data_IF_361217789004
#
_entry.id   IF_361217789004
#
_cell.length_a   1.000
_cell.length_b   1.000
_cell.length_c   1.000
_cell.angle_alpha   90.00
_cell.angle_beta   90.00
_cell.angle_gamma   90.00
#
_symmetry.space_group_name_H-M   'P 1'
#
loop_
_entity.id
_entity.type
_entity.pdbx_description
1 polymer ?
#
# COMPACT_ATOMS: atom_id res chain seq x y z
N UNK A 1 10.94 -4.56 -28.20
CA UNK A 1 11.40 -5.88 -28.58
C UNK A 1 10.86 -6.40 -27.07
N UNK A 2 10.10 -7.57 -27.21
CA UNK A 2 9.73 -8.64 -26.47
C UNK A 2 10.95 -9.24 -25.88
N UNK A 3 11.45 -9.79 -24.74
CA UNK A 3 12.34 -10.31 -24.30
C UNK A 3 11.67 -12.16 -24.46
N UNK A 4 13.18 -13.06 -24.41
CA UNK A 4 13.08 -13.95 -24.57
C UNK A 4 12.25 -14.84 -23.68
N UNK A 5 11.22 -15.19 -23.36
CA UNK A 5 10.42 -16.07 -22.37
C UNK A 5 11.20 -17.07 -21.20
N UNK A 6 12.35 -17.79 -22.40
CA UNK A 6 13.36 -18.43 -21.88
C UNK A 6 13.81 -18.10 -20.56
N UNK A 7 15.06 -16.80 -20.61
CA UNK A 7 15.42 -16.21 -19.36
C UNK A 7 14.53 -16.04 -18.27
N UNK A 8 13.28 -15.91 -18.20
CA UNK A 8 12.55 -15.61 -16.78
C UNK A 8 12.23 -17.16 -16.00
N UNK A 9 12.19 -18.17 -16.91
CA UNK A 9 11.44 -19.04 -16.86
C UNK A 9 13.00 -20.10 -15.46
N UNK A 10 13.91 -19.28 -15.70
CA UNK A 10 15.53 -19.94 -15.14
C UNK A 10 15.32 -19.14 -13.72
N UNK A 11 14.67 -17.83 -13.49
CA UNK A 11 14.85 -17.10 -12.69
C UNK A 11 14.09 -17.52 -11.02
N UNK A 12 15.04 -17.24 -9.83
CA UNK A 12 14.04 -17.39 -8.57
C UNK A 12 13.97 -16.93 -8.22
N UNK A 13 12.43 -16.84 -7.71
CA UNK A 13 11.72 -15.87 -6.86
C UNK A 13 11.09 -15.95 -5.64
N UNK A 14 11.08 -15.15 -4.35
CA UNK A 14 10.92 -15.13 -3.64
C UNK A 14 9.71 -14.69 -2.91
N UNK A 15 8.76 -14.90 -2.29
CA UNK A 15 7.84 -14.62 -1.89
C UNK A 15 7.35 -14.48 -0.53
N UNK A 16 7.52 -13.41 -0.29
CA UNK A 16 6.93 -13.40 1.74
C UNK A 16 6.20 -12.20 1.96
N UNK A 17 5.36 -12.79 2.46
CA UNK A 17 3.80 -12.81 3.20
C UNK A 17 3.73 -12.01 5.10
N UNK A 18 3.69 -11.48 5.38
CA UNK A 18 4.11 -10.54 6.55
C UNK A 18 2.44 -10.02 6.98
N UNK A 19 1.55 -11.09 7.71
CA UNK A 19 -0.09 -10.56 8.43
C UNK A 19 -0.03 -9.53 9.21
N UNK A 20 -1.04 -8.75 9.64
CA UNK A 20 -1.11 -7.70 10.78
C UNK A 20 -1.65 -8.20 12.11
N UNK A 21 -1.53 -7.78 13.35
CA UNK A 21 -1.88 -7.80 14.22
C UNK A 21 -3.55 -8.74 14.12
N UNK A 22 -3.38 -9.86 15.27
CA UNK A 22 -4.68 -10.28 15.64
C UNK A 22 -5.47 -9.97 16.91
N UNK A 23 -6.39 -9.95 17.25
CA UNK A 23 -7.20 -10.20 18.45
C UNK A 23 -6.79 -11.42 18.86
N UNK A 24 -6.66 -11.71 20.23
CA UNK A 24 -6.14 -12.91 21.25
C UNK A 24 -6.91 -14.38 21.28
N UNK A 25 -6.67 -15.11 21.06
CA UNK A 25 -7.45 -16.22 21.51
C UNK A 25 -9.11 -17.10 21.80
N UNK A 26 -9.65 -15.91 22.66
CA UNK A 26 -10.91 -16.23 22.93
C UNK A 26 -12.15 -15.51 21.70
N UNK A 27 -11.04 -15.27 20.14
CA UNK A 27 -12.43 -14.90 19.09
C UNK A 27 -11.84 -16.10 17.87
N UNK A 28 -11.28 -17.15 18.38
CA UNK A 28 -10.93 -18.10 17.25
C UNK A 28 -11.93 -18.73 16.57
N UNK A 29 -12.92 -18.98 17.41
CA UNK A 29 -14.42 -19.60 16.95
C UNK A 29 -15.29 -18.98 15.53
N UNK A 30 -14.83 -17.44 15.83
CA UNK A 30 -15.99 -17.10 14.63
C UNK A 30 -14.69 -16.23 13.36
N UNK A 31 -13.39 -15.79 13.67
CA UNK A 31 -13.14 -15.64 12.45
C UNK A 31 -11.76 -16.30 12.36
N UNK A 32 -11.67 -17.15 12.02
CA UNK A 32 -10.92 -18.61 11.35
C UNK A 32 -9.48 -18.34 12.29
N UNK A 33 -8.62 -19.74 12.03
CA UNK A 33 -7.35 -19.65 12.45
C UNK A 33 -6.10 -18.32 11.90
N UNK A 34 -5.60 -17.68 12.87
CA UNK A 34 -4.49 -16.81 12.63
C UNK A 34 -3.19 -17.24 11.48
N UNK A 35 -3.12 -18.49 11.91
CA UNK A 35 -1.61 -19.28 11.36
C UNK A 35 -1.65 -19.37 9.71
N UNK A 36 -2.84 -18.70 8.95
CA UNK A 36 -3.05 -18.90 7.66
C UNK A 36 -3.05 -17.68 6.79
N UNK A 37 -2.61 -16.47 7.60
CA UNK A 37 -2.56 -15.31 6.31
C UNK A 37 -1.66 -14.99 5.94
N UNK A 38 -0.44 -15.38 6.46
CA UNK A 38 0.99 -14.77 5.66
C UNK A 38 1.04 -15.93 4.84
N UNK A 39 0.33 -16.87 5.03
CA UNK A 39 1.01 -17.97 3.92
C UNK A 39 -0.42 -17.97 2.62
N UNK A 40 -1.71 -17.33 2.73
CA UNK A 40 -2.29 -16.91 2.38
C UNK A 40 -2.12 -15.50 1.21
N UNK A 41 -1.09 -15.02 1.91
CA UNK A 41 -0.29 -13.64 0.71
C UNK A 41 0.56 -14.14 -0.09
N UNK A 42 1.19 -15.05 0.55
CA UNK A 42 2.67 -16.00 -0.37
C UNK A 42 1.67 -16.35 -1.75
N UNK A 43 0.63 -17.60 -1.50
CA UNK A 43 -0.30 -18.18 -2.41
C UNK A 43 -1.04 -17.23 -3.49
N UNK A 44 -1.41 -15.75 -2.81
CA UNK A 44 -2.12 -14.92 -4.00
C UNK A 44 -1.11 -14.32 -4.74
N UNK A 45 -0.32 -13.92 -3.67
CA UNK A 45 1.00 -12.82 -4.96
C UNK A 45 1.87 -14.08 -6.05
N UNK A 46 1.76 -15.60 -5.06
CA UNK A 46 2.33 -16.87 -6.25
C UNK A 46 1.40 -16.61 -7.57
N UNK A 47 0.14 -16.80 -7.30
CA UNK A 47 -0.99 -16.85 -8.37
C UNK A 47 -0.82 -16.03 -8.89
N UNK A 48 -1.23 -14.49 -8.70
CA UNK A 48 -0.91 -13.35 -9.26
C UNK A 48 0.51 -13.46 -10.58
N UNK A 49 1.69 -13.54 -9.78
CA UNK A 49 2.75 -13.72 -10.37
C UNK A 49 2.68 -14.64 -11.48
N UNK A 50 2.22 -15.85 -11.46
CA UNK A 50 1.67 -16.80 -12.94
C UNK A 50 1.08 -16.65 -12.93
N UNK A 51 -0.11 -15.62 -13.12
CA UNK A 51 -1.11 -15.30 -13.96
C UNK A 51 -1.24 -14.42 -14.73
N UNK A 52 0.34 -13.75 -14.68
CA UNK A 52 0.69 -12.08 -15.09
C UNK A 52 1.41 -12.97 -15.91
N UNK A 53 2.48 -13.82 -15.89
CA UNK A 53 3.35 -14.39 -16.99
C UNK A 53 2.54 -15.23 -17.99
N UNK A 54 1.33 -16.03 -17.61
CA UNK A 54 1.15 -16.97 -18.69
C UNK A 54 -0.08 -16.10 -19.23
N UNK A 55 -0.55 -14.89 -18.43
CA UNK A 55 -1.38 -13.98 -19.90
C UNK A 55 -0.93 -12.52 -20.55
N UNK A 56 0.18 -12.11 -20.08
CA UNK A 56 1.07 -11.24 -20.95
C UNK A 56 1.83 -11.75 -21.86
N UNK A 57 2.94 -12.54 -21.45
CA UNK A 57 4.16 -13.23 -21.82
C UNK A 57 3.65 -14.82 -22.40
N UNK A 58 3.09 -15.29 -22.05
CA UNK A 58 2.27 -17.01 -22.81
C UNK A 58 3.72 -17.84 -22.39
N UNK A 59 3.95 -17.59 -21.01
CA UNK A 59 5.05 -18.17 -20.13
C UNK A 59 4.23 -18.93 -18.89
N UNK A 60 4.56 -20.24 -18.47
CA UNK A 60 3.95 -21.03 -17.39
C UNK A 60 5.19 -21.20 -16.49
N UNK A 61 5.13 -20.71 -15.52
CA UNK A 61 6.00 -20.52 -14.51
C UNK A 61 5.92 -21.59 -13.75
N UNK A 62 6.82 -22.32 -13.45
CA UNK A 62 6.71 -23.52 -12.13
C UNK A 62 6.60 -23.29 -11.13
N UNK A 63 5.95 -23.88 -9.94
CA UNK A 63 6.06 -23.68 -8.51
C UNK A 63 7.74 -23.79 -8.16
N UNK A 64 8.49 -24.42 -8.27
CA UNK A 64 9.69 -24.79 -8.23
C UNK A 64 10.26 -24.00 -8.51
N UNK A 65 10.12 -22.77 -9.16
CA UNK A 65 10.90 -21.03 -9.38
C UNK A 65 10.69 -20.57 -7.88
N UNK A 66 9.43 -20.39 -7.40
CA UNK A 66 8.87 -20.27 -6.10
C UNK A 66 9.54 -20.62 -4.63
N UNK A 67 9.99 -19.73 -4.43
CA UNK A 67 10.24 -19.87 -2.69
C UNK A 67 9.43 -19.12 -1.89
N UNK A 68 8.32 -19.51 -1.18
CA UNK A 68 7.01 -19.02 -0.08
C UNK A 68 7.85 -18.93 1.30
N UNK A 69 7.64 -17.50 1.47
CA UNK A 69 8.42 -17.76 3.09
C UNK A 69 7.23 -16.86 4.00
N UNK A 70 5.97 -17.27 4.26
CA UNK A 70 5.08 -16.94 5.36
C UNK A 70 5.67 -16.14 6.77
N UNK A 71 5.98 -15.08 7.07
CA UNK A 71 6.42 -14.70 8.17
C UNK A 71 5.42 -14.62 9.57
N UNK A 72 5.43 -15.28 10.48
CA UNK A 72 4.12 -15.29 11.50
C UNK A 72 4.80 -15.05 12.67
N UNK A 73 4.59 -13.69 13.04
CA UNK A 73 4.62 -13.26 14.86
C UNK A 73 3.74 -12.33 15.79
N UNK A 74 3.31 -12.51 16.41
CA UNK A 74 2.36 -11.49 17.27
C UNK A 74 3.45 -10.85 18.48
N UNK A 75 2.44 -9.41 18.55
CA UNK A 75 3.08 -8.30 19.48
C UNK A 75 3.91 -7.04 18.73
N UNK A 76 4.23 -6.81 19.15
CA UNK A 76 4.89 -5.39 18.78
C UNK A 76 5.76 -5.18 17.48
N UNK A 77 5.76 -4.24 16.86
CA UNK A 77 6.10 -4.05 15.70
C UNK A 77 7.90 -4.21 15.67
N UNK A 78 8.40 -3.55 17.16
CA UNK A 78 10.05 -4.16 17.27
C UNK A 78 10.33 -5.71 17.40
N UNK A 79 9.17 -5.93 18.76
CA UNK A 79 9.75 -7.44 18.98
C UNK A 79 9.39 -8.16 17.43
N UNK A 80 8.38 -8.07 16.57
CA UNK A 80 8.26 -9.37 15.41
C UNK A 80 9.49 -8.67 14.21
N UNK A 81 10.20 -7.73 14.48
CA UNK A 81 11.03 -7.21 13.93
C UNK A 81 12.05 -7.92 13.62
N UNK A 82 12.55 -8.17 15.13
CA UNK A 82 13.95 -8.80 15.68
C UNK A 82 13.35 -10.66 15.61
N UNK A 83 12.07 -11.23 15.76
CA UNK A 83 11.93 -12.23 16.21
C UNK A 83 11.68 -12.83 14.18
N UNK A 84 11.51 -12.35 13.23
CA UNK A 84 11.66 -12.54 11.93
C UNK A 84 12.74 -12.31 11.63
N UNK A 85 13.49 -11.24 11.43
CA UNK A 85 14.98 -11.15 11.93
C UNK A 85 15.58 -12.44 11.65
N UNK A 86 15.55 -12.91 12.77
CA UNK A 86 16.33 -14.13 13.45
C UNK A 86 15.58 -15.30 12.53
N UNK A 87 14.61 -15.34 12.42
CA UNK A 87 13.97 -16.41 11.77
C UNK A 87 14.09 -16.61 10.30
N UNK A 88 14.41 -15.52 9.30
CA UNK A 88 15.05 -15.33 7.85
C UNK A 88 16.18 -15.74 8.69
N UNK A 89 17.35 -15.27 8.83
CA UNK A 89 18.97 -15.87 9.11
C UNK A 89 19.04 -16.90 9.77
N UNK A 90 18.70 -17.65 11.05
CA UNK A 90 18.91 -18.52 11.90
C UNK A 90 18.47 -20.06 10.83
N UNK A 91 17.32 -19.64 9.79
CA UNK A 91 17.22 -20.67 8.92
C UNK A 91 17.76 -20.52 7.71
N UNK A 92 18.77 -21.45 7.12
CA UNK A 92 19.69 -21.44 6.09
C UNK A 92 18.92 -21.60 4.58
N UNK A 93 17.41 -22.22 4.60
CA UNK A 93 16.62 -22.06 3.63
C UNK A 93 16.29 -20.96 3.19
N UNK A 94 16.06 -20.10 4.18
CA UNK A 94 14.88 -18.72 3.95
C UNK A 94 16.28 -17.71 3.74
N UNK A 95 17.29 -18.03 4.68
CA UNK A 95 18.67 -17.33 4.16
C UNK A 95 19.21 -17.62 2.59
N UNK A 96 19.48 -18.60 2.19
CA UNK A 96 19.49 -19.40 1.03
C UNK A 96 18.81 -18.37 -0.13
N UNK A 97 17.65 -19.01 -0.16
CA UNK A 97 16.87 -17.84 -0.91
C UNK A 97 16.74 -16.52 -0.88
N UNK A 98 16.52 -15.77 -0.09
CA UNK A 98 16.67 -14.63 0.07
C UNK A 98 18.01 -13.91 -0.99
N UNK A 99 19.11 -14.82 -0.40
CA UNK A 99 20.23 -14.26 -1.08
C UNK A 99 20.30 -14.35 -2.58
N UNK A 100 19.79 -15.77 -3.26
CA UNK A 100 19.95 -16.26 -4.58
C UNK A 100 18.77 -15.83 -5.45
N UNK A 101 17.86 -15.27 -4.60
CA UNK A 101 16.50 -14.84 -5.46
C UNK A 101 17.11 -13.82 -6.49
N UNK A 102 16.36 -13.83 -7.63
CA UNK A 102 16.46 -12.87 -8.64
C UNK A 102 15.31 -11.57 -8.72
N UNK A 103 14.56 -12.23 -7.87
CA UNK A 103 12.96 -11.58 -8.09
C UNK A 103 12.51 -11.50 -6.27
N UNK A 104 12.10 -10.58 -5.78
CA UNK A 104 11.20 -10.85 -4.60
C UNK A 104 10.31 -9.79 -4.20
N UNK A 105 8.97 -10.53 -4.24
CA UNK A 105 7.55 -10.02 -3.75
C UNK A 105 7.56 -10.07 -2.57
N UNK A 106 7.10 -8.62 -1.69
CA UNK A 106 7.16 -8.49 -0.46
C UNK A 106 5.70 -8.13 -0.09
N UNK A 107 4.35 -9.45 0.66
CA UNK A 107 3.33 -8.94 0.93
C UNK A 107 2.77 -8.59 2.46
N UNK A 108 2.15 -7.57 2.62
CA UNK A 108 1.90 -6.69 4.18
C UNK A 108 0.68 -6.40 3.58
N UNK A 109 -0.23 -6.49 5.24
CA UNK A 109 -1.01 -5.88 5.93
C UNK A 109 -1.17 -5.24 7.08
N UNK A 110 -1.58 -4.25 7.26
CA UNK A 110 -1.83 -3.77 8.74
C UNK A 110 -0.80 -3.12 9.31
N UNK A 111 -1.00 -3.70 10.48
CA UNK A 111 0.48 -3.55 11.32
C UNK A 111 1.59 -4.60 10.11
N UNK A 112 1.62 -5.69 9.61
CA UNK A 112 2.69 -6.22 9.08
C UNK A 112 3.34 -4.94 8.23
N UNK A 113 2.65 -4.04 7.74
CA UNK A 113 3.22 -2.60 6.96
C UNK A 113 4.51 -2.04 7.45
N UNK A 114 4.37 -1.46 9.12
CA UNK A 114 5.62 -1.28 9.46
C UNK A 114 6.59 -2.42 9.83
N UNK A 115 6.15 -3.47 10.43
CA UNK A 115 7.09 -4.50 10.25
C UNK A 115 7.97 -4.82 9.35
N UNK A 116 7.35 -5.09 8.29
CA UNK A 116 7.85 -5.13 6.90
C UNK A 116 8.88 -4.00 6.44
N UNK A 117 8.48 -2.64 6.25
CA UNK A 117 9.18 -1.74 6.15
C UNK A 117 10.64 -1.89 7.09
N UNK A 118 10.48 -1.82 8.34
CA UNK A 118 11.45 -1.95 9.31
C UNK A 118 12.55 -3.20 9.15
N UNK A 119 12.27 -4.59 8.59
CA UNK A 119 12.59 -5.62 8.24
C UNK A 119 13.14 -5.84 7.42
N UNK A 120 12.42 -4.94 5.99
CA UNK A 120 13.01 -5.23 4.59
C UNK A 120 14.80 -4.57 4.65
N UNK A 121 14.07 -3.09 5.24
CA UNK A 121 15.30 -1.94 5.38
C UNK A 121 16.54 -2.67 6.34
N UNK A 122 16.76 -3.56 7.45
CA UNK A 122 17.26 -4.26 7.93
C UNK A 122 18.28 -5.21 7.00
N UNK A 123 17.65 -5.87 6.47
CA UNK A 123 17.89 -6.58 5.79
C UNK A 123 18.39 -6.13 4.44
N UNK A 124 18.53 -5.17 3.83
CA UNK A 124 19.34 -4.30 2.88
C UNK A 124 20.37 -4.22 3.09
N UNK A 125 20.60 -3.13 4.62
CA UNK A 125 21.54 -2.72 5.05
C UNK A 125 23.01 -3.58 5.56
N UNK A 126 21.98 -4.83 5.67
CA UNK A 126 23.04 -6.03 6.22
C UNK A 126 23.26 -6.77 4.62
N UNK A 127 22.88 -6.33 3.59
CA UNK A 127 23.31 -6.74 2.01
C UNK A 127 23.07 -8.36 2.13
N UNK A 128 21.82 -9.07 2.90
CA UNK A 128 21.06 -10.25 2.80
C UNK A 128 20.16 -10.31 1.32
N UNK A 129 19.54 -8.62 1.15
CA UNK A 129 19.05 -8.56 0.29
C UNK A 129 19.98 -7.69 -0.41
N UNK A 130 19.98 -7.67 -1.79
CA UNK A 130 20.88 -7.20 -2.70
C UNK A 130 20.34 -6.27 -3.42
N UNK A 131 19.60 -5.57 -3.34
CA UNK A 131 19.07 -4.73 -3.65
C UNK A 131 19.01 -3.93 -5.58
N UNK A 132 20.55 -4.13 -5.42
CA UNK A 132 21.18 -3.83 -7.23
C UNK A 132 20.92 -4.77 -8.13
N UNK A 133 20.91 -5.92 -7.75
CA UNK A 133 21.07 -7.37 -8.31
C UNK A 133 19.33 -8.16 -8.30
N UNK A 134 19.04 -7.40 -7.43
CA UNK A 134 17.40 -8.40 -7.46
C UNK A 134 16.29 -7.49 -7.24
N UNK A 135 15.37 -7.63 -8.36
CA UNK A 135 14.08 -6.94 -8.14
C UNK A 135 12.96 -7.13 -7.67
N UNK A 136 12.41 -5.95 -6.41
CA UNK A 136 11.95 -6.13 -5.52
C UNK A 136 10.80 -4.92 -5.52
N UNK A 137 9.03 -6.39 -5.16
CA UNK A 137 8.33 -5.08 -5.06
C UNK A 137 7.72 -5.11 -3.67
N UNK A 138 7.19 -4.20 -2.81
CA UNK A 138 6.59 -4.30 -1.49
C UNK A 138 5.01 -3.84 -1.71
N UNK A 139 4.49 -4.86 -1.63
CA UNK A 139 2.60 -4.49 -1.83
C UNK A 139 2.36 -3.94 -0.37
N UNK A 140 1.92 -3.12 -0.07
CA UNK A 140 1.20 -3.05 1.43
C UNK A 140 0.13 -2.64 1.46
N UNK A 141 -1.22 -3.65 2.00
CA UNK A 141 -2.66 -3.28 1.98
C UNK A 141 -2.85 -3.09 3.19
N UNK A 142 -4.02 -1.81 3.22
CA UNK A 142 -4.73 -1.55 4.43
C UNK A 142 -3.47 -0.99 5.57
N UNK A 143 -2.20 -0.29 4.61
CA UNK A 143 -1.26 -0.17 5.98
C UNK A 143 -1.34 0.65 6.98
N UNK A 144 -0.66 0.36 8.39
CA UNK A 144 -1.09 1.60 9.31
C UNK A 144 0.64 2.77 9.53
N UNK A 145 0.45 3.69 8.39
CA UNK A 145 1.25 4.56 8.37
C UNK A 145 1.59 5.74 9.37
N UNK A 146 -0.10 5.93 9.48
CA UNK A 146 -0.47 7.25 10.08
C UNK A 146 -1.32 6.83 11.34
N UNK A 147 -1.58 5.68 11.82
CA UNK A 147 -2.31 5.57 12.87
C UNK A 147 -3.79 4.88 12.60
N UNK A 148 -3.84 4.21 13.27
CA UNK A 148 -5.63 3.85 12.67
C UNK A 148 -6.63 4.83 13.48
N UNK A 149 -7.72 4.82 12.72
CA UNK A 149 -8.69 6.05 12.86
C UNK A 149 -8.76 6.80 14.40
N UNK A 150 -8.44 7.70 14.48
CA UNK A 150 -8.16 8.54 16.07
C UNK A 150 -9.08 8.74 16.87
N UNK A 151 -10.63 8.54 16.28
CA UNK A 151 -11.68 7.82 16.80
C UNK A 151 -11.57 6.83 17.89
N UNK A 152 -10.95 5.96 17.28
CA UNK A 152 -11.30 4.14 18.01
C UNK A 152 -10.12 4.27 19.04
N UNK A 153 -9.10 5.17 19.33
CA UNK A 153 -8.47 5.03 20.70
C UNK A 153 -9.30 5.14 21.82
N UNK A 154 -10.11 5.26 22.34
CA UNK A 154 -11.09 5.02 23.63
C UNK A 154 -12.48 4.22 23.12
N UNK A 155 -12.07 3.27 22.28
CA UNK A 155 -13.35 2.57 22.06
C UNK A 155 -13.28 1.12 22.92
N UNK A 156 -14.49 0.18 23.13
CA UNK A 156 -14.71 -0.56 24.21
C UNK A 156 -13.62 -1.75 23.22
N UNK A 157 -13.94 -1.90 22.24
CA UNK A 157 -13.20 -3.05 21.44
C UNK A 157 -11.62 -2.81 21.57
N UNK A 158 -11.10 -1.92 21.69
CA UNK A 158 -9.88 -1.28 21.78
C UNK A 158 -9.44 -1.54 23.42
N UNK A 159 -10.31 -1.08 23.92
CA UNK A 159 -9.87 -1.52 25.88
C UNK A 159 -10.44 -2.74 26.37
N UNK A 160 -10.86 -3.67 25.56
CA UNK A 160 -11.57 -4.94 26.02
C UNK A 160 -10.57 -6.04 25.11
N UNK A 161 -9.44 -5.82 24.28
CA UNK A 161 -8.99 -6.52 23.58
C UNK A 161 -7.39 -6.57 24.19
N UNK A 162 -7.19 -5.44 25.23
CA UNK A 162 -5.85 -5.00 25.61
C UNK A 162 -4.87 -5.87 25.18
N UNK A 163 -4.19 -5.41 23.94
CA UNK A 163 -2.79 -6.38 23.76
C UNK A 163 -1.86 -5.34 23.65
N UNK A 164 -0.98 -4.95 23.94
CA UNK A 164 0.29 -4.34 24.01
C UNK A 164 0.55 -3.52 22.22
N UNK A 165 0.53 -4.33 20.94
CA UNK A 165 0.48 -4.42 19.87
C UNK A 165 -0.68 -3.30 19.35
N UNK A 166 -2.21 -3.62 20.14
CA UNK A 166 -3.36 -2.86 19.57
C UNK A 166 -2.98 -1.25 20.22
N UNK A 167 -2.20 -1.05 21.07
CA UNK A 167 -2.09 0.64 21.57
C UNK A 167 -0.72 0.90 21.14
N UNK A 168 0.12 0.13 20.50
CA UNK A 168 1.03 0.89 20.25
C UNK A 168 1.02 1.61 18.40
N UNK A 169 -0.37 0.82 17.62
CA UNK A 169 -0.60 1.75 16.82
C UNK A 169 -0.82 2.80 16.70
N UNK A 170 -1.60 3.34 17.74
CA UNK A 170 -1.57 4.50 17.87
C UNK A 170 -0.56 5.56 18.12
N UNK A 171 0.40 4.92 17.96
CA UNK A 171 1.64 5.46 18.26
C UNK A 171 2.21 5.88 17.17
N UNK A 172 1.73 5.63 16.11
CA UNK A 172 1.84 5.85 14.82
C UNK A 172 1.12 7.26 14.06
N UNK A 173 0.14 7.60 15.19
CA UNK A 173 -0.52 8.44 14.84
C UNK A 173 0.32 10.13 15.15
N UNK A 174 1.43 9.71 15.88
CA UNK A 174 2.54 11.04 16.34
C UNK A 174 4.08 10.58 15.20
N UNK A 175 4.17 11.71 14.87
CA UNK A 175 5.20 11.13 13.84
C UNK A 175 6.86 11.72 14.39
N UNK A 176 6.78 12.07 15.94
CA UNK A 176 7.56 12.10 16.93
C UNK A 176 7.57 10.80 17.34
N UNK A 177 6.74 9.83 17.30
CA UNK A 177 7.23 8.57 18.77
C UNK A 177 7.97 7.88 17.84
N UNK A 178 8.81 7.20 18.41
CA UNK A 178 9.75 6.33 17.96
C UNK A 178 10.01 5.24 16.82
N UNK A 179 8.58 4.53 17.17
CA UNK A 179 8.33 3.66 16.05
C UNK A 179 7.84 4.83 14.79
N UNK A 180 7.50 5.57 14.92
CA UNK A 180 7.13 6.52 13.93
C UNK A 180 8.32 6.94 12.72
N UNK A 181 9.13 6.81 13.72
CA UNK A 181 10.44 7.58 13.06
C UNK A 181 11.32 6.70 12.80
N UNK A 182 11.29 5.13 13.10
CA UNK A 182 12.04 4.09 12.30
C UNK A 182 11.05 3.55 11.04
N UNK A 183 9.90 3.92 11.33
CA UNK A 183 9.07 3.28 10.21
C UNK A 183 9.27 4.23 9.25
N UNK A 184 8.75 5.81 9.13
CA UNK A 184 9.41 6.69 8.00
C UNK A 184 10.62 6.79 7.63
N UNK A 185 11.82 6.04 8.56
CA UNK A 185 13.25 6.34 7.75
C UNK A 185 13.16 4.65 7.11
N UNK A 186 12.74 3.45 7.62
CA UNK A 186 12.95 2.23 6.99
C UNK A 186 12.53 2.50 5.17
N UNK A 187 11.02 3.46 5.20
CA UNK A 187 10.17 3.64 4.14
C UNK A 187 11.18 4.54 3.17
N UNK A 188 11.64 5.90 3.48
CA UNK A 188 12.47 6.63 3.05
C UNK A 188 13.53 6.41 2.55
N UNK A 189 14.44 5.44 3.33
CA UNK A 189 15.94 4.01 2.59
C UNK A 189 15.19 3.53 1.59
N UNK A 190 14.11 2.57 1.66
CA UNK A 190 13.57 1.34 0.61
C UNK A 190 13.12 2.48 -0.42
N UNK A 191 12.27 3.14 -0.65
CA UNK A 191 12.32 4.19 -2.10
C UNK A 191 13.67 4.51 -2.64
N UNK A 192 14.53 5.48 -1.33
CA UNK A 192 15.53 5.84 -2.50
C UNK A 192 16.50 4.83 -2.80
N UNK A 193 16.30 3.23 -2.43
CA UNK A 193 16.58 2.27 -2.96
C UNK A 193 16.59 2.02 -4.56
N UNK A 194 15.07 2.30 -4.82
CA UNK A 194 15.13 2.47 -5.94
C UNK A 194 13.78 1.18 -6.20
N UNK A 195 13.23 0.53 -4.93
CA UNK A 195 12.35 -0.52 -4.44
C UNK A 195 10.81 0.04 -4.79
N UNK A 196 10.03 -0.74 -5.59
CA UNK A 196 8.83 -0.53 -6.07
C UNK A 196 7.52 -1.06 -4.97
N UNK A 197 6.96 -0.06 -4.54
CA UNK A 197 6.12 0.25 -3.54
C UNK A 197 5.15 0.35 -4.06
N UNK A 198 3.68 -0.37 -3.41
CA UNK A 198 2.10 -0.32 -3.51
C UNK A 198 1.59 -0.36 -2.47
N UNK A 199 1.05 0.75 -2.57
CA UNK A 199 0.15 1.28 -1.45
C UNK A 199 -1.34 1.17 -1.28
N UNK A 200 -1.96 0.04 -0.65
CA UNK A 200 -3.56 -0.39 -1.75
C UNK A 200 -4.37 0.19 -0.11
N UNK A 201 -5.15 0.77 -0.14
CA UNK A 201 -6.62 0.99 1.16
C UNK A 201 -7.66 0.51 0.24
N UNK A 202 -8.66 0.69 1.13
CA UNK A 202 -9.75 0.05 1.09
C UNK A 202 -10.50 0.81 1.47
N UNK A 203 -11.68 1.05 0.66
CA UNK A 203 -13.07 1.73 0.53
C UNK A 203 -13.18 1.22 2.26
N UNK A 204 -14.36 1.70 2.47
CA UNK A 204 -15.03 0.78 4.39
C UNK A 204 -14.65 0.73 4.79
N UNK A 205 -12.91 0.95 4.51
CA UNK A 205 -12.30 0.33 5.93
C UNK A 205 -12.43 1.26 7.45
N UNK A 206 -12.40 -0.01 8.46
CA UNK A 206 -13.35 0.14 9.62
C UNK A 206 -12.36 0.29 10.78
N UNK A 207 -11.20 0.74 10.46
CA UNK A 207 -9.68 0.33 11.03
C UNK A 207 -8.97 1.41 10.70
N UNK A 208 -8.57 1.69 9.51
CA UNK A 208 -7.45 2.18 8.84
C UNK A 208 -7.80 2.87 7.95
N UNK A 209 -7.51 4.58 8.32
CA UNK A 209 -8.02 5.48 7.17
C UNK A 209 -7.20 5.56 6.14
N UNK A 210 -7.97 5.55 4.93
CA UNK A 210 -7.46 5.94 3.38
C UNK A 210 -5.55 6.19 3.41
N UNK A 211 -5.85 8.09 4.11
CA UNK A 211 -4.50 8.76 4.49
C UNK A 211 -3.90 7.59 5.05
N UNK A 212 -3.79 6.89 5.66
CA UNK A 212 -2.95 6.08 6.38
C UNK A 212 -2.27 4.88 5.82
N UNK A 213 -3.57 4.43 5.12
CA UNK A 213 -3.12 3.05 4.33
C UNK A 213 -2.00 3.73 2.93
N UNK A 214 -2.35 4.95 2.28
CA UNK A 214 -1.88 5.16 1.04
C UNK A 214 -0.41 6.40 1.60
N UNK A 215 0.11 6.17 2.55
CA UNK A 215 1.08 6.86 3.21
C UNK A 215 1.18 8.23 2.76
N UNK A 216 0.16 9.26 2.78
CA UNK A 216 -0.56 10.61 2.47
C UNK A 216 1.22 11.56 2.35
N UNK A 217 1.46 11.27 3.12
CA UNK A 217 2.67 12.54 4.08
C UNK A 217 3.86 12.13 3.18
N UNK A 218 4.21 10.86 2.16
CA UNK A 218 5.08 10.59 1.35
C UNK A 218 4.86 11.27 0.01
N UNK A 219 5.86 11.44 -0.79
CA UNK A 219 5.96 11.32 -2.28
C UNK A 219 7.02 10.82 -2.52
N UNK A 220 7.31 10.10 -3.85
CA UNK A 220 8.16 9.47 -4.33
C UNK A 220 7.60 8.62 -5.63
N UNK A 221 8.36 8.73 -6.85
CA UNK A 221 7.58 7.68 -7.98
C UNK A 221 7.75 6.52 -7.92
N UNK A 222 8.26 5.79 -6.87
CA UNK A 222 8.54 4.13 -6.66
C UNK A 222 7.23 3.71 -5.71
N UNK A 223 5.84 4.91 -5.77
CA UNK A 223 4.75 4.87 -5.25
C UNK A 223 3.73 4.86 -5.80
N UNK A 224 3.21 3.66 -6.06
CA UNK A 224 1.77 3.02 -6.41
C UNK A 224 0.50 3.44 -5.85
N UNK A 225 -0.07 3.97 -5.76
CA UNK A 225 -1.56 4.59 -4.92
C UNK A 225 -2.28 3.53 -5.40
N UNK A 226 -3.06 2.59 -5.05
CA UNK A 226 -4.80 2.37 -5.67
C UNK A 226 -5.77 1.99 -4.18
N UNK A 227 -6.77 1.78 -4.07
CA UNK A 227 -7.65 1.66 -3.36
C UNK A 227 -8.84 0.04 -4.08
N UNK A 228 -9.03 -0.84 -2.91
CA UNK A 228 -9.55 -1.96 -3.03
C UNK A 228 -11.36 -0.95 -3.15
N UNK A 229 -11.99 -1.39 -4.04
CA UNK A 229 -13.45 -1.11 -3.59
C UNK A 229 -14.37 -2.57 -4.03
N UNK A 230 -14.98 -2.94 -2.81
CA UNK A 230 -16.14 -3.78 -2.52
C UNK A 230 -16.89 -3.78 -4.10
N UNK A 231 -17.24 -5.12 -4.57
CA UNK A 231 -17.68 -4.77 -5.98
C UNK A 231 -19.89 -4.92 -5.55
N UNK A 232 -19.73 -4.94 -4.14
CA UNK A 232 -21.16 -4.94 -4.05
C UNK A 232 -21.22 -3.47 -3.29
N UNK A 233 -20.59 -2.30 -3.22
CA UNK A 233 -20.74 -0.94 -3.34
C UNK A 233 -20.14 -0.46 -4.04
N UNK A 234 -19.40 -0.91 -5.47
CA UNK A 234 -19.13 -0.12 -6.65
C UNK A 234 -20.02 0.51 -7.02
N UNK A 235 -20.28 1.11 -8.24
CA UNK A 235 -20.60 1.64 -8.90
C UNK A 235 -20.07 2.45 -9.90
N UNK A 236 -19.94 2.65 -11.63
CA UNK A 236 -18.86 3.43 -12.27
C UNK A 236 -19.35 4.69 -12.45
N UNK A 237 -20.63 5.04 -12.00
CA UNK A 237 -20.81 6.60 -11.69
C UNK A 237 -21.15 6.81 -10.50
N UNK A 238 -21.07 6.51 -9.70
CA UNK A 238 -20.53 6.94 -8.13
C UNK A 238 -19.79 7.70 -8.09
N UNK A 239 -20.49 8.98 -7.84
CA UNK A 239 -18.96 10.19 -7.29
C UNK A 239 -18.29 10.12 -6.85
N UNK A 240 -18.38 9.66 -5.46
CA UNK A 240 -17.38 9.96 -4.56
C UNK A 240 -16.14 8.76 -5.50
N UNK A 241 -16.48 7.36 -5.27
CA UNK A 241 -15.58 6.46 -5.96
C UNK A 241 -14.55 7.40 -6.97
N UNK A 242 -14.84 8.16 -7.79
CA UNK A 242 -14.34 9.15 -9.01
C UNK A 242 -13.57 9.63 -8.62
N UNK A 243 -14.19 10.72 -7.80
CA UNK A 243 -13.75 11.58 -6.98
C UNK A 243 -11.89 11.03 -6.46
N UNK A 244 -12.28 9.54 -5.76
CA UNK A 244 -11.19 9.13 -4.90
C UNK A 244 -10.01 8.93 -6.07
N UNK A 245 -10.35 8.16 -6.56
CA UNK A 245 -9.34 7.47 -8.15
C UNK A 245 -8.90 8.66 -8.89
N UNK A 246 -9.71 9.56 -9.03
CA UNK A 246 -9.21 10.94 -9.86
C UNK A 246 -8.26 11.34 -8.96
N UNK A 247 -8.31 11.91 -7.71
CA UNK A 247 -7.23 11.79 -6.59
C UNK A 247 -5.75 11.01 -6.84
N UNK A 248 -6.35 9.68 -6.70
CA UNK A 248 -5.27 8.55 -6.67
C UNK A 248 -4.40 9.15 -7.63
N UNK A 249 -4.84 9.36 -9.10
CA UNK A 249 -4.59 8.89 -10.33
C UNK A 249 -3.31 10.78 -10.09
N UNK A 250 -3.92 11.52 -9.60
CA UNK A 250 -2.77 12.70 -9.59
C UNK A 250 -2.02 12.49 -8.73
N UNK A 251 -2.14 11.68 -7.62
CA UNK A 251 -0.75 11.13 -6.71
C UNK A 251 0.12 10.42 -7.48
N UNK A 252 -0.45 9.32 -7.59
CA UNK A 252 0.71 8.60 -9.35
C UNK A 252 1.37 9.29 -10.01
N UNK A 253 0.65 9.95 -10.79
CA UNK A 253 1.24 10.91 -12.04
C UNK A 253 2.09 12.10 -11.36
N UNK A 254 2.42 12.26 -9.57
CA UNK A 254 3.46 12.79 -8.98
C UNK A 254 2.90 14.62 -9.07
N UNK A 255 1.71 15.04 -9.32
CA UNK A 255 0.73 15.67 -9.15
C UNK A 255 0.21 16.14 -7.26
N UNK A 256 -0.14 17.41 -6.97
CA UNK A 256 -0.63 17.30 -5.80
C UNK A 256 -2.00 17.09 -6.04
N UNK A 257 -2.83 16.67 -4.81
CA UNK A 257 -4.16 16.41 -4.77
C UNK A 257 -5.01 17.42 -3.80
N UNK A 258 -3.63 18.24 -3.51
CA UNK A 258 -4.29 19.64 -2.37
C UNK A 258 -5.15 19.01 -1.55
N UNK A 259 -4.43 17.82 -0.75
CA UNK A 259 -4.62 17.11 0.34
C UNK A 259 -6.59 16.66 0.59
N UNK A 260 -6.67 16.33 -0.75
CA UNK A 260 -8.11 15.98 -0.55
C UNK A 260 -8.45 14.38 -0.39
N UNK A 261 -7.62 13.77 -1.01
CA UNK A 261 -7.23 12.56 -0.05
C UNK A 261 -7.49 12.39 1.67
N UNK A 262 -6.45 13.51 1.98
CA UNK A 262 -6.11 13.36 3.16
C UNK A 262 -7.35 14.11 4.23
N UNK A 263 -8.25 14.92 3.77
CA UNK A 263 -9.69 15.25 3.99
C UNK A 263 -10.92 14.69 3.79
N UNK A 264 -11.03 13.67 2.86
CA UNK A 264 -12.19 12.93 2.58
C UNK A 264 -11.99 11.50 3.27
N UNK A 265 -10.84 10.99 3.95
CA UNK A 265 -10.94 9.85 4.59
C UNK A 265 -11.26 9.45 5.05
N UNK A 266 -12.05 10.58 6.36
CA UNK A 266 -13.01 10.27 7.61
C UNK A 266 -14.12 10.28 7.26
N UNK A 267 -15.05 10.34 5.86
CA UNK A 267 -16.21 9.82 5.33
C UNK A 267 -16.43 8.42 4.65
N UNK A 268 -15.23 7.91 4.39
CA UNK A 268 -14.77 6.75 4.26
C UNK A 268 -14.83 5.68 4.65
N UNK A 269 -14.89 5.78 5.88
CA UNK A 269 -14.91 5.03 7.20
C UNK A 269 -15.99 3.92 6.84
N UNK A 270 -15.93 2.84 7.24
CA UNK A 270 -16.90 1.84 7.07
C UNK A 270 -16.97 1.74 8.40
N UNK A 271 -18.41 0.95 8.56
CA UNK A 271 -18.90 0.94 9.90
C UNK A 271 -18.10 -0.54 10.46
N UNK A 272 -17.85 -0.30 11.96
CA UNK A 272 -16.95 -1.10 13.24
C UNK A 272 -18.18 -2.16 13.35
N UNK A 273 -19.24 -2.07 13.08
CA UNK A 273 -20.13 -3.03 14.18
C UNK A 273 -20.37 -3.94 12.47
N UNK A 274 -20.18 -3.60 11.42
CA UNK A 274 -20.14 -4.60 10.39
C UNK A 274 -19.57 -6.15 10.24
N UNK A 275 -20.27 -7.06 9.93
CA UNK A 275 -19.42 -8.18 9.62
C UNK A 275 -18.70 -8.35 8.45
N UNK A 276 -18.89 -7.50 7.52
CA UNK A 276 -17.91 -7.41 6.43
C UNK A 276 -17.53 -5.99 6.39
N UNK A 277 -16.46 -5.94 6.52
CA UNK A 277 -15.63 -4.60 6.63
C UNK A 277 -14.43 -4.63 5.63
N UNK A 278 -14.31 -3.68 5.11
CA UNK A 278 -12.96 -3.17 4.19
C UNK A 278 -11.23 -4.11 4.13
N UNK A 279 -11.51 -3.52 5.65
CA UNK A 279 -10.04 -4.01 6.52
C UNK A 279 -9.48 -5.42 5.95
N UNK A 280 -10.23 -6.25 6.05
CA UNK A 280 -9.87 -7.23 5.85
C UNK A 280 -10.37 -8.16 4.37
N UNK A 281 -11.32 -7.44 3.77
CA UNK A 281 -11.82 -8.15 2.27
C UNK A 281 -10.89 -7.48 1.00
N UNK A 282 -9.93 -6.35 1.31
CA UNK A 282 -9.08 -6.60 0.74
C UNK A 282 -7.84 -7.36 0.34
N UNK A 283 -7.31 -8.26 1.54
CA UNK A 283 -6.65 -9.22 1.09
C UNK A 283 -7.28 -10.86 0.35
N UNK A 284 -8.72 -10.41 0.47
CA UNK A 284 -9.41 -11.99 -0.49
C UNK A 284 -9.39 -11.57 -1.82
N UNK A 285 -9.29 -10.35 -2.39
CA UNK A 285 -9.46 -9.90 -3.37
C UNK A 285 -8.15 -10.09 -4.02
N UNK A 286 -8.18 -11.48 -5.54
CA UNK A 286 -7.03 -11.24 -6.09
C UNK A 286 -6.72 -10.21 -7.20
N UNK A 287 -7.10 -9.26 -7.23
CA UNK A 287 -6.51 -8.21 -8.21
C UNK A 287 -6.02 -7.25 -7.49
N UNK A 288 -5.98 -7.41 -6.21
CA UNK A 288 -5.04 -6.55 -5.30
C UNK A 288 -3.54 -6.95 -5.67
N UNK A 289 -3.41 -8.13 -5.69
CA UNK A 289 -2.05 -9.06 -6.16
C UNK A 289 -1.42 -8.66 -7.58
N UNK A 290 -2.02 -8.94 -8.22
CA UNK A 290 -1.80 -8.67 -9.75
C UNK A 290 -1.27 -7.75 -9.97
N UNK A 291 -1.36 -6.18 -9.13
CA UNK A 291 -0.42 -5.39 -9.63
C UNK A 291 1.23 -5.33 -9.44
N UNK A 292 1.37 -6.03 -8.23
CA UNK A 292 2.49 -6.29 -7.98
C UNK A 292 3.21 -6.68 -9.19
N UNK A 293 3.31 -7.76 -9.70
CA UNK A 293 3.74 -8.11 -11.31
C UNK A 293 3.69 -6.85 -12.19
N UNK A 294 2.74 -6.58 -12.19
CA UNK A 294 2.16 -5.43 -13.28
C UNK A 294 3.09 -4.22 -13.18
N UNK A 295 3.58 -3.89 -11.29
CA UNK A 295 4.23 -2.63 -11.42
C UNK A 295 5.68 -2.66 -11.40
N UNK A 296 6.08 -3.98 -11.27
CA UNK A 296 7.92 -4.54 -11.15
C UNK A 296 7.88 -4.67 -12.36
N UNK A 297 7.18 -5.09 -13.50
CA UNK A 297 7.57 -5.49 -14.51
C UNK A 297 7.31 -4.77 -15.91
N UNK A 298 6.03 -4.18 -15.78
CA UNK A 298 5.81 -2.68 -16.90
C UNK A 298 6.11 -1.46 -17.08
N UNK A 299 6.92 -1.31 -15.24
CA UNK A 299 7.41 0.30 -15.35
C UNK A 299 9.23 -0.30 -15.30
N UNK A 300 9.56 1.00 -15.27
CA UNK A 300 10.59 1.32 -15.29
C UNK A 300 11.47 1.71 -14.04
N UNK A 301 12.55 0.90 -13.13
CA UNK A 301 13.67 0.73 -14.75
C UNK A 301 13.42 -0.54 -14.66
N UNK A 302 12.42 -1.06 -14.21
CA UNK A 302 12.30 -2.62 -15.32
C UNK A 302 10.85 -3.13 -15.70
N UNK A 303 10.54 -2.57 -17.24
CA UNK A 303 10.11 -3.67 -18.27
C UNK A 303 11.32 -3.01 -19.43
N UNK A 304 11.35 -4.12 -19.94
CA UNK A 304 10.58 -5.37 -20.19
C UNK A 304 11.52 -6.81 -20.37
N UNK A 305 11.68 -7.41 -19.10
CA UNK A 305 12.20 -8.38 -18.62
C UNK A 305 13.46 -8.56 -18.31
N UNK A 306 14.04 -7.83 -17.35
CA UNK A 306 15.45 -8.12 -16.92
C UNK A 306 16.89 -7.15 -17.36
N UNK A 307 17.51 -6.42 -16.35
CA UNK A 307 19.04 -6.13 -17.12
C UNK A 307 19.50 -7.57 -17.91
N UNK A 308 19.96 -7.82 -18.89
CA UNK A 308 20.87 -8.89 -18.96
C UNK A 308 22.00 -8.33 -18.02
N UNK A 309 23.06 -9.08 -17.67
CA UNK A 309 24.50 -9.05 -17.04
C UNK A 309 25.36 -8.75 -18.25
N UNK A 310 25.17 -7.44 -18.81
CA UNK A 310 26.21 -6.30 -19.43
C UNK A 310 26.27 -5.05 -18.33
N UNK A 311 27.46 -5.43 -17.14
CA UNK A 311 27.91 -4.96 -17.06
C UNK A 311 29.31 -4.03 -18.30
N UNK A 312 28.70 -3.02 -18.99
CA UNK A 312 29.29 -2.21 -20.18
C UNK A 312 29.83 -1.34 -18.94
N UNK A 313 31.71 -1.43 -18.56
CA UNK A 313 32.09 -0.50 -17.81
C UNK A 313 32.44 0.72 -18.09
N UNK A 314 31.71 1.73 -18.91
CA UNK A 314 31.95 2.64 -19.15
C UNK A 314 30.78 3.42 -19.26
N UNK A 315 29.50 3.18 -18.57
CA UNK A 315 28.11 4.09 -18.55
C UNK A 315 28.06 3.95 -17.08
N UNK A 316 28.39 4.64 -16.29
CA UNK A 316 27.92 5.25 -15.09
C UNK A 316 26.53 5.60 -15.27
N UNK A 317 25.78 4.97 -15.48
CA UNK A 317 24.34 5.36 -14.73
C UNK A 317 24.35 6.40 -13.11
N UNK A 318 24.73 7.72 -13.67
CA UNK A 318 24.32 8.68 -12.64
C UNK A 318 23.28 8.48 -11.89
N UNK A 319 22.71 7.50 -10.94
CA UNK A 319 21.86 6.93 -10.26
C UNK A 319 21.82 8.54 -9.27
N UNK A 320 20.80 9.57 -10.00
CA UNK A 320 20.67 10.27 -8.87
C UNK A 320 19.59 9.85 -8.23
N UNK A 321 19.69 9.57 -6.76
CA UNK A 321 18.73 8.66 -5.77
C UNK A 321 18.42 10.13 -5.54
N UNK A 322 16.44 9.51 -5.73
CA UNK A 322 15.59 10.81 -5.54
C UNK A 322 14.95 10.64 -4.02
N UNK A 323 15.11 11.48 -2.99
CA UNK A 323 15.39 11.41 -1.98
C UNK A 323 13.85 11.38 -1.87
N UNK A 324 12.84 10.42 -1.24
CA UNK A 324 11.29 10.10 -0.73
C UNK A 324 10.79 11.88 0.24
N UNK A 325 10.07 12.83 -0.48
CA UNK A 325 9.63 13.50 -0.20
C UNK A 325 8.47 13.61 1.33
N UNK A 326 9.34 13.76 2.28
CA UNK A 326 8.30 12.96 3.65
C UNK A 326 8.00 14.60 4.40
N UNK A 327 6.94 14.83 4.34
CA UNK A 327 6.40 15.94 5.79
C UNK A 327 5.70 14.87 7.24
N UNK A 328 6.04 15.91 8.24
CA UNK A 328 5.88 15.11 9.46
C UNK A 328 3.93 15.39 9.49
N UNK A 329 3.27 14.32 9.66
CA UNK A 329 1.77 14.17 10.07
C UNK A 329 1.63 14.12 10.81
N UNK A 330 0.84 14.87 11.87
CA UNK A 330 0.05 14.14 13.18
C UNK A 330 -1.15 13.87 12.63
N UNK A 331 -1.93 12.44 13.20
CA UNK A 331 -3.38 12.62 13.06
C UNK A 331 -3.98 13.03 14.13
N UNK A 332 -5.19 13.39 13.69
CA UNK A 332 -5.92 14.37 14.55
C UNK A 332 -7.40 13.49 14.49
N UNK A 333 -8.36 13.75 15.76
CA UNK A 333 -9.48 12.96 15.48
C UNK A 333 -10.40 14.22 14.75
N UNK A 334 -10.15 15.13 14.43
CA UNK A 334 -11.04 15.95 13.57
C UNK A 334 -10.26 16.79 12.63
N UNK A 335 -10.03 16.52 11.21
CA UNK A 335 -9.53 17.37 10.72
C UNK A 335 -10.13 18.72 10.03
N UNK A 336 -9.75 20.19 9.96
CA UNK A 336 -10.35 21.12 9.94
C UNK A 336 -10.99 20.77 8.35
N UNK A 337 -12.22 20.97 8.23
CA UNK A 337 -13.75 20.37 7.49
C UNK A 337 -13.70 21.61 6.44
N UNK A 338 -12.68 22.67 6.76
CA UNK A 338 -12.95 24.34 5.07
C UNK A 338 -11.68 23.66 3.95
N UNK A 339 -10.52 23.01 4.42
CA UNK A 339 -9.37 22.28 3.24
C UNK A 339 -10.34 21.32 2.50
N UNK A 340 -11.72 20.85 2.59
CA UNK A 340 -11.88 20.29 1.51
C UNK A 340 -12.46 20.89 0.26
N UNK A 341 -12.62 22.17 0.48
CA UNK A 341 -12.69 22.90 -0.27
C UNK A 341 -12.34 23.80 -1.09
N UNK A 342 -10.59 24.16 -0.51
CA UNK A 342 -9.60 24.36 -0.71
C UNK A 342 -9.05 23.11 -1.62
N UNK A 343 -9.17 22.12 -1.43
CA UNK A 343 -8.72 21.05 -1.86
C UNK A 343 -9.27 21.51 -3.63
N UNK A 344 -10.61 21.13 -3.47
CA UNK A 344 -11.13 21.24 -4.88
C UNK A 344 -10.88 22.28 -5.50
N UNK A 345 -10.98 23.94 -5.03
CA UNK A 345 -10.32 24.73 -5.71
C UNK A 345 -9.02 24.54 -6.58
N UNK A 346 -7.76 24.41 -4.98
CA UNK A 346 -6.94 23.99 -6.13
C UNK A 346 -6.37 23.18 -6.99
N UNK A 347 -7.32 22.00 -6.96
CA UNK A 347 -7.17 20.85 -8.12
C UNK A 347 -7.49 21.43 -9.03
N UNK A 348 -8.64 22.87 -9.74
CA UNK A 348 -8.97 23.44 -10.38
C UNK A 348 -8.67 24.39 -11.00
N UNK A 349 -7.91 24.96 -10.29
CA UNK A 349 -6.40 26.34 -10.57
C UNK A 349 -5.60 25.44 -10.87
N UNK A 350 -4.83 24.62 -10.73
CA UNK A 350 -3.47 23.67 -11.23
C UNK A 350 -3.34 23.45 -12.61
N UNK A 351 -2.63 24.59 -13.09
CA UNK A 351 -2.70 24.29 -14.76
C UNK A 351 -2.43 23.11 -15.06
N UNK A 352 -1.25 22.30 -14.21
CA UNK A 352 -0.54 20.89 -14.74
C UNK A 352 -2.06 19.96 -14.67
N UNK A 353 -2.63 20.25 -13.74
CA UNK A 353 -4.27 18.76 -13.86
C UNK A 353 -4.90 19.58 -14.58
N UNK A 354 -5.49 20.55 -14.99
CA UNK A 354 -6.42 20.90 -16.13
C UNK A 354 -5.72 20.33 -17.53
N UNK A 355 -3.96 20.67 -17.97
CA UNK A 355 -3.63 20.06 -18.69
C UNK A 355 -3.46 18.88 -18.95
N UNK A 356 -3.73 18.19 -17.91
CA UNK A 356 -3.46 16.32 -17.93
C UNK A 356 -4.40 15.56 -18.46
N UNK A 357 -5.79 16.26 -17.26
CA UNK A 357 -6.62 15.04 -16.89
C UNK A 357 -7.77 16.33 -16.74
N UNK A 358 -8.00 17.38 -17.57
CA UNK A 358 -9.32 18.02 -18.66
C UNK A 358 -10.74 17.26 -18.26
N UNK A 359 -10.28 16.41 -19.03
CA UNK A 359 -12.03 15.58 -19.32
C UNK A 359 -12.04 14.78 -18.12
N UNK A 360 -11.24 14.14 -17.20
CA UNK A 360 -11.48 13.37 -15.68
C UNK A 360 -12.59 14.72 -15.03
N UNK A 361 -11.97 15.88 -15.35
CA UNK A 361 -12.48 16.87 -14.09
C UNK A 361 -13.86 17.09 -15.09
N UNK A 362 -13.98 17.55 -16.01
CA UNK A 362 -14.95 17.41 -17.11
C UNK A 362 -16.15 16.49 -16.67
N UNK A 363 -15.81 14.97 -16.37
CA UNK A 363 -16.48 14.05 -16.09
C UNK A 363 -17.12 14.07 -14.35
N UNK A 364 -16.09 14.68 -13.47
CA UNK A 364 -16.57 14.42 -12.29
C UNK A 364 -17.50 15.52 -11.93
N UNK A 365 -17.04 16.33 -13.03
CA UNK A 365 -17.90 17.79 -12.87
C UNK A 365 -19.51 17.25 -13.20
N UNK A 366 -19.47 16.85 -13.94
CA UNK A 366 -21.11 16.13 -14.55
C UNK A 366 -21.53 14.69 -13.33
N UNK A 367 -21.14 14.16 -12.88
CA UNK A 367 -21.11 13.44 -11.50
C UNK A 367 -21.66 13.99 -10.45
N UNK A 368 -21.09 14.81 -10.41
CA UNK A 368 -21.17 15.70 -8.94
C UNK A 368 -22.82 16.43 -9.37
N UNK A 369 -22.82 16.87 -10.27
CA UNK A 369 -24.11 17.65 -10.77
C UNK A 369 -25.60 16.19 -10.09
N UNK A 370 -25.17 15.28 -11.27
CA UNK A 370 -26.09 13.88 -10.13
C UNK A 370 -25.98 14.01 -9.14
N UNK A 371 -25.07 13.96 -8.40
CA UNK A 371 -25.07 13.15 -7.48
C UNK A 371 -25.80 13.66 -6.53
N UNK A 372 -26.96 12.49 -5.84
CA UNK A 372 -28.09 13.22 -4.87
C UNK A 372 -27.85 12.65 -3.32
N UNK A 373 -26.83 12.69 -2.45
CA UNK A 373 -26.57 12.24 -1.24
C UNK A 373 -27.59 12.57 -0.53
N UNK A 374 -28.06 11.08 0.50
CA UNK A 374 -29.43 11.28 1.08
C UNK A 374 -28.55 11.28 2.36
N UNK A 375 -27.92 11.20 3.29
CA UNK A 375 -27.38 11.43 4.34
C UNK A 375 -27.15 12.78 4.84
N UNK A 376 -27.00 13.29 6.00
CA UNK A 376 -26.87 14.52 6.33
C UNK A 376 -25.03 15.09 6.27
N UNK A 377 -24.22 14.03 6.44
CA UNK A 377 -22.84 13.70 6.29
C UNK A 377 -22.59 13.82 5.37
N UNK A 378 -22.97 13.19 4.10
CA UNK A 378 -22.60 13.19 2.66
C UNK A 378 -23.19 14.85 1.84
N UNK A 379 -23.87 15.29 2.29
CA UNK A 379 -24.98 16.74 1.90
C UNK A 379 -23.80 17.62 2.37
N UNK A 380 -23.75 17.20 3.72
CA UNK A 380 -22.21 18.41 4.62
C UNK A 380 -20.87 18.39 3.55
N UNK A 381 -20.52 16.88 2.90
CA UNK A 381 -19.44 16.43 1.73
C UNK A 381 -19.88 17.54 0.53
N UNK A 382 -20.86 16.81 0.12
CA UNK A 382 -21.15 17.90 -1.31
C UNK A 382 -21.25 19.26 -1.22
N UNK A 383 -21.74 19.71 0.01
CA UNK A 383 -21.66 21.52 -0.08
C UNK A 383 -20.41 21.89 0.35
N UNK A 384 -19.40 21.04 0.99
CA UNK A 384 -17.60 21.50 0.66
C UNK A 384 -17.50 21.03 -0.81
N UNK A 385 -17.40 20.54 -1.47
CA UNK A 385 -16.88 20.35 -2.49
C UNK A 385 -17.69 21.03 -3.91
N UNK A 386 -18.67 22.07 -3.30
CA UNK A 386 -19.01 22.96 -4.66
C UNK A 386 -18.12 23.55 -5.21
N UNK A 387 -17.23 24.27 -4.86
CA UNK A 387 -15.60 24.57 -5.59
C UNK A 387 -15.94 24.09 -7.03
N UNK A 388 -16.17 22.21 -7.14
CA UNK A 388 -15.99 22.17 -8.55
C UNK A 388 -16.76 22.30 -9.52
N UNK A 389 -17.88 22.94 -8.98
CA UNK A 389 -18.79 23.97 -10.19
C UNK A 389 -18.37 25.12 -10.65
N UNK A 390 -16.87 25.68 -9.81
CA UNK A 390 -16.74 26.73 -10.27
C UNK A 390 -15.93 26.82 -11.65
N UNK A 391 -16.70 27.47 -12.76
CA UNK A 391 -16.03 27.87 -13.82
C UNK A 391 -14.40 29.31 -13.67
N UNK A 392 -13.42 28.62 -14.13
CA UNK A 392 -12.11 29.77 -14.51
C UNK A 392 -12.81 30.18 -15.80
#
# INVERSE_FOLDING_TARGET
>A
MKAHPETVASKKFVIIGVHGWFPTKLVRSVVGEPTGTSSKFCEQTAKAVRQYFEQEHDLVLPMECMTLIPLQWEGKVQERVEKLYSFLVDNPASLNALQSADVIFWTTHSQGTPVSAILLDRLIQENIIRHKHQALCLLAMAGIAHGPFASLKGSLIVKYFEADAARELFDFMDPSSDISQAFRQAMASILQQGIKTILVGSMQDQVVPLYSAIMVATDHPNILRAIYIDGHIYSPDDFLINLILFALRLRNAGLSDHGLLLHISDVLAGNLYSWEGGHSTIYEETSVYELAPQYLFDTHPLGGLLPMHQEHPNTARSTTVVEAKSSLFKAKVRLNPYYLTWAMRGIFDDVRVTQVFGDELDRLRALFDQWHPTSSKLREIKFRLEPIKARL
#
